data_IF_970055115490
#
_entry.id   IF_970055115490
#
_cell.length_a   1.000
_cell.length_b   1.000
_cell.length_c   1.000
_cell.angle_alpha   90.00
_cell.angle_beta   90.00
_cell.angle_gamma   90.00
#
_symmetry.space_group_name_H-M   'P 1'
#
loop_
_entity.id
_entity.type
_entity.pdbx_description
1 polymer ?
#
# COMPACT_ATOMS: atom_id res chain seq x y z
N UNK A 1 -6.83 -20.92 -7.70
CA UNK A 1 -7.40 -19.91 -7.34
C UNK A 1 -7.41 -19.08 -5.97
N UNK A 2 -7.46 -17.60 -6.28
CA UNK A 2 -6.94 -16.62 -5.37
C UNK A 2 -8.17 -16.18 -4.83
N UNK A 3 -8.62 -15.73 -3.74
CA UNK A 3 -9.28 -15.22 -2.80
C UNK A 3 -8.90 -14.69 -1.70
N UNK A 4 -10.10 -13.20 -1.47
CA UNK A 4 -9.65 -12.30 0.14
C UNK A 4 -11.23 -12.35 1.17
N UNK A 5 -10.72 -12.66 2.27
CA UNK A 5 -11.48 -12.86 2.95
C UNK A 5 -11.43 -11.77 4.40
N UNK A 6 -12.38 -11.31 4.38
CA UNK A 6 -12.65 -9.91 5.51
C UNK A 6 -12.72 -9.87 6.59
N UNK A 7 -12.14 -9.71 7.78
CA UNK A 7 -12.63 -10.38 9.12
C UNK A 7 -12.47 -8.89 10.02
N UNK A 8 -13.67 -8.59 11.19
CA UNK A 8 -13.34 -7.15 11.62
C UNK A 8 -11.91 -7.85 12.71
N UNK A 9 -11.21 -6.83 12.61
CA UNK A 9 -10.09 -6.37 13.64
C UNK A 9 -10.07 -5.93 15.28
N UNK A 10 -9.99 -5.98 16.31
CA UNK A 10 -10.06 -5.69 17.24
C UNK A 10 -8.43 -5.23 17.87
N UNK A 11 -7.97 -4.25 17.58
CA UNK A 11 -6.40 -3.74 18.18
C UNK A 11 -7.01 -3.21 19.62
N UNK A 12 -5.88 -3.15 20.14
CA UNK A 12 -5.53 -2.49 21.94
C UNK A 12 -5.75 -1.36 21.36
N UNK A 13 -5.65 -0.36 22.51
CA UNK A 13 -5.27 1.36 22.27
C UNK A 13 -4.09 1.81 21.66
N UNK A 14 -3.08 0.85 22.67
CA UNK A 14 -1.22 1.29 21.95
C UNK A 14 -1.33 1.00 20.42
N UNK A 15 -2.15 -0.52 20.08
CA UNK A 15 -2.05 -0.87 18.76
C UNK A 15 -2.62 0.02 17.44
N UNK A 16 -3.79 0.72 18.06
CA UNK A 16 -4.64 1.33 17.21
C UNK A 16 -3.75 2.87 17.11
N UNK A 17 -3.26 3.34 17.82
CA UNK A 17 -2.51 4.36 17.57
C UNK A 17 -1.56 4.15 17.05
N UNK A 18 -0.82 2.96 16.89
CA UNK A 18 0.68 2.98 15.96
C UNK A 18 0.24 2.64 14.36
N UNK A 19 -1.34 1.72 14.59
CA UNK A 19 -1.31 1.47 12.93
C UNK A 19 -1.87 3.02 12.39
N UNK A 20 -2.56 4.06 12.84
CA UNK A 20 -2.97 5.22 13.23
C UNK A 20 -1.63 5.91 12.38
N UNK A 21 -0.13 5.81 13.02
CA UNK A 21 1.03 6.60 12.97
C UNK A 21 1.21 6.22 11.66
N UNK A 22 1.19 4.95 11.26
CA UNK A 22 1.36 4.04 10.14
C UNK A 22 0.99 4.89 8.85
N UNK A 23 -1.06 4.79 8.79
CA UNK A 23 -0.73 5.68 8.27
C UNK A 23 -0.58 6.99 7.61
N UNK A 24 -0.42 7.66 8.54
CA UNK A 24 -0.06 9.35 8.95
C UNK A 24 1.14 9.33 7.80
N UNK A 25 2.22 8.35 8.19
CA UNK A 25 3.64 8.36 7.48
C UNK A 25 3.00 7.72 6.34
N UNK A 26 2.44 6.29 6.18
CA UNK A 26 2.46 5.69 4.71
C UNK A 26 1.84 7.19 4.05
N UNK A 27 1.01 7.80 4.22
CA UNK A 27 0.10 8.87 3.36
C UNK A 27 1.10 10.12 2.41
N UNK A 28 1.60 10.45 4.08
CA UNK A 28 2.50 11.75 3.57
C UNK A 28 3.19 11.00 2.37
N UNK A 29 4.41 9.71 2.77
CA UNK A 29 4.96 9.10 2.08
C UNK A 29 4.92 9.00 0.24
N UNK A 30 3.26 8.42 -0.11
CA UNK A 30 2.62 8.44 -0.96
C UNK A 30 2.31 10.12 -1.98
N UNK A 31 1.94 10.95 -0.79
CA UNK A 31 2.00 11.98 -1.61
C UNK A 31 3.16 13.00 -2.15
N UNK A 32 4.42 12.47 -1.21
CA UNK A 32 5.30 13.22 -1.44
C UNK A 32 5.63 12.02 -3.37
N UNK A 33 5.64 11.37 -3.05
CA UNK A 33 6.44 10.00 -4.26
C UNK A 33 5.38 10.87 -5.91
N UNK A 34 3.95 11.23 -4.69
CA UNK A 34 3.25 11.47 -6.15
C UNK A 34 3.84 12.89 -6.76
N UNK A 35 3.95 13.72 -5.84
CA UNK A 35 4.54 14.94 -6.38
C UNK A 35 5.55 14.84 -6.88
N UNK A 36 6.50 14.47 -6.29
CA UNK A 36 7.85 14.12 -7.17
C UNK A 36 7.74 13.73 -8.83
N UNK A 37 6.83 12.72 -9.10
CA UNK A 37 6.71 12.17 -10.04
C UNK A 37 5.71 13.41 -10.98
N UNK A 38 4.52 14.26 -10.37
CA UNK A 38 4.18 15.11 -11.10
C UNK A 38 4.88 16.34 -11.75
N UNK A 39 5.77 16.18 -10.55
CA UNK A 39 6.55 17.66 -10.78
C UNK A 39 7.99 17.25 -12.03
N UNK A 40 8.40 16.14 -12.12
CA UNK A 40 9.12 16.14 -13.32
C UNK A 40 8.49 16.09 -14.46
N UNK A 41 7.34 15.56 -14.22
CA UNK A 41 6.31 15.08 -15.60
C UNK A 41 6.10 16.59 -16.01
N UNK A 42 5.65 17.68 -15.50
CA UNK A 42 5.14 18.87 -15.63
C UNK A 42 6.36 18.85 -15.92
N UNK A 43 7.73 19.80 -15.93
CA UNK A 43 8.86 19.87 -16.29
C UNK A 43 9.52 19.52 -17.12
N UNK A 44 9.34 18.23 -17.46
CA UNK A 44 9.89 17.51 -18.47
C UNK A 44 9.26 17.44 -19.91
N UNK A 45 7.63 17.61 -19.95
CA UNK A 45 6.68 17.31 -20.59
C UNK A 45 6.61 18.91 -21.92
N UNK A 46 7.81 17.93 -22.92
CA UNK A 46 7.59 18.89 -24.83
C UNK A 46 6.66 18.48 -25.39
N UNK A 47 5.67 19.29 -25.79
CA UNK A 47 4.80 19.52 -27.31
C UNK A 47 5.95 18.61 -28.35
N UNK A 48 5.97 17.55 -28.86
CA UNK A 48 6.50 17.13 -29.78
C UNK A 48 7.06 18.27 -30.86
N UNK A 49 6.05 18.75 -30.94
CA UNK A 49 5.64 20.00 -32.19
C UNK A 49 6.01 21.54 -31.50
N UNK A 50 6.30 21.87 -30.23
CA UNK A 50 6.80 22.90 -29.57
C UNK A 50 7.24 22.77 -28.75
N UNK A 51 8.40 23.95 -28.72
CA UNK A 51 9.03 24.17 -27.65
C UNK A 51 8.81 25.64 -26.75
N UNK A 52 8.08 25.86 -25.96
CA UNK A 52 7.73 27.13 -25.21
C UNK A 52 9.37 28.00 -25.31
N UNK A 53 9.96 28.70 -26.09
CA UNK A 53 11.01 29.61 -26.08
C UNK A 53 11.30 30.42 -24.54
N UNK A 54 10.14 30.84 -23.60
CA UNK A 54 10.12 30.93 -22.38
C UNK A 54 9.86 30.02 -21.47
N UNK A 55 11.06 29.28 -20.94
CA UNK A 55 10.44 28.41 -19.69
C UNK A 55 11.79 28.47 -18.61
N UNK A 56 11.78 28.54 -17.23
CA UNK A 56 12.82 28.26 -16.58
C UNK A 56 13.00 26.65 -16.55
N UNK A 57 14.44 26.65 -17.23
CA UNK A 57 14.69 24.99 -17.48
C UNK A 57 15.18 24.64 -15.75
N UNK A 58 14.34 23.49 -15.58
CA UNK A 58 14.19 22.90 -14.12
C UNK A 58 15.79 22.62 -14.07
N UNK A 59 15.93 22.06 -12.67
CA UNK A 59 17.27 21.17 -12.66
C UNK A 59 17.17 19.74 -12.85
N UNK A 60 18.15 19.18 -14.22
CA UNK A 60 18.13 18.27 -14.56
C UNK A 60 18.17 17.05 -13.42
N UNK A 61 17.26 16.08 -13.86
CA UNK A 61 17.30 15.16 -12.66
C UNK A 61 16.42 14.13 -13.53
N UNK A 62 17.40 13.01 -13.06
CA UNK A 62 16.24 11.68 -13.47
C UNK A 62 14.48 11.22 -13.41
N UNK A 63 14.32 10.51 -14.33
CA UNK A 63 12.79 10.18 -14.07
C UNK A 63 12.55 9.27 -12.99
N UNK A 64 12.00 9.80 -12.08
CA UNK A 64 11.53 9.57 -10.79
C UNK A 64 10.69 8.00 -10.80
N UNK A 65 11.11 7.07 -10.87
CA UNK A 65 11.07 5.15 -10.73
C UNK A 65 10.48 4.84 -9.64
N UNK A 66 9.91 3.43 -9.46
CA UNK A 66 9.83 2.78 -8.40
C UNK A 66 11.08 2.95 -7.82
N UNK A 67 12.22 1.80 -8.51
CA UNK A 67 13.53 2.18 -7.66
C UNK A 67 14.56 3.19 -7.00
N UNK A 68 14.49 4.27 -7.83
CA UNK A 68 14.92 5.29 -7.06
C UNK A 68 13.91 5.72 -5.82
N UNK A 69 12.74 5.92 -6.17
CA UNK A 69 11.57 6.38 -4.97
C UNK A 69 12.14 5.36 -3.92
N UNK A 70 12.34 4.28 -3.82
CA UNK A 70 12.45 3.23 -2.85
C UNK A 70 13.90 3.02 -2.24
N UNK A 71 14.79 3.47 -3.30
CA UNK A 71 16.26 3.59 -2.62
C UNK A 71 16.49 4.89 -1.91
N UNK A 72 15.42 5.55 -1.81
CA UNK A 72 15.44 6.83 -0.61
C UNK A 72 15.37 6.30 0.90
N UNK A 73 14.37 5.31 0.77
CA UNK A 73 13.65 4.97 2.71
C UNK A 73 15.14 4.46 3.00
N UNK A 74 15.98 3.66 3.06
CA UNK A 74 17.17 3.91 3.61
C UNK A 74 17.08 4.65 4.63
N UNK A 75 17.87 6.47 3.24
CA UNK A 75 18.43 7.43 3.62
C UNK A 75 17.31 8.27 4.41
N UNK A 76 16.02 7.83 4.01
CA UNK A 76 14.99 8.97 4.98
C UNK A 76 15.41 8.15 6.87
N UNK A 77 14.79 7.17 6.85
CA UNK A 77 14.87 5.92 7.88
C UNK A 77 15.63 6.51 8.91
N UNK A 78 17.23 7.01 8.31
CA UNK A 78 18.15 7.32 9.56
C UNK A 78 17.76 8.40 10.36
N UNK A 79 17.18 9.49 9.76
CA UNK A 79 16.72 10.32 10.55
C UNK A 79 14.65 10.87 10.79
N UNK A 80 14.82 11.93 11.98
CA UNK A 80 13.65 12.13 11.89
C UNK A 80 13.53 12.98 11.04
N UNK A 81 11.88 12.94 9.92
CA UNK A 81 11.64 14.08 8.80
C UNK A 81 10.88 14.99 9.67
N UNK A 82 11.57 16.31 8.99
CA UNK A 82 10.21 17.57 9.36
C UNK A 82 9.34 17.82 8.58
N UNK A 83 8.23 17.86 8.39
CA UNK A 83 7.45 18.06 7.50
C UNK A 83 7.53 19.84 7.21
N UNK A 84 7.88 19.89 6.00
CA UNK A 84 7.80 21.65 5.68
C UNK A 84 6.89 22.85 6.15
N UNK A 85 5.30 22.49 6.23
CA UNK A 85 4.38 22.81 6.72
C UNK A 85 3.75 22.48 7.65
N UNK A 86 3.63 21.70 7.73
CA UNK A 86 3.19 21.63 9.72
C UNK A 86 4.37 21.53 10.69
N UNK A 87 5.80 21.70 10.18
CA UNK A 87 6.37 21.56 11.32
C UNK A 87 7.00 20.02 12.24
N UNK A 88 5.90 19.19 11.95
CA UNK A 88 5.50 17.84 12.77
C UNK A 88 6.98 16.68 12.01
N UNK A 89 7.41 16.50 13.08
CA UNK A 89 8.23 15.20 12.84
C UNK A 89 7.77 13.92 12.47
N UNK A 90 8.20 13.51 11.81
CA UNK A 90 7.43 12.18 11.50
C UNK A 90 8.71 10.45 11.48
N UNK A 91 8.64 9.81 11.79
CA UNK A 91 9.48 8.91 12.17
C UNK A 91 8.88 7.56 11.17
N UNK A 92 10.17 7.45 9.96
CA UNK A 92 9.84 6.19 9.30
C UNK A 92 10.47 5.07 10.12
N UNK A 93 10.89 4.96 10.93
CA UNK A 93 11.99 3.62 11.43
C UNK A 93 10.59 3.32 11.87
N UNK A 94 9.70 3.44 12.61
CA UNK A 94 8.59 2.82 13.28
C UNK A 94 8.17 1.89 12.10
N UNK A 95 7.50 2.26 10.80
CA UNK A 95 6.91 1.84 10.25
C UNK A 95 7.95 0.36 9.65
N UNK A 96 7.04 -0.76 9.50
CA UNK A 96 7.51 -2.04 8.59
C UNK A 96 7.92 -1.59 7.79
N UNK A 97 9.12 -2.65 7.16
CA UNK A 97 10.09 -1.85 5.85
C UNK A 97 8.86 -2.44 4.25
N UNK A 98 8.11 -3.57 4.70
CA UNK A 98 7.33 -4.25 3.84
C UNK A 98 6.06 -3.10 3.26
N UNK A 99 5.67 -2.65 4.01
CA UNK A 99 4.70 -1.48 4.02
C UNK A 99 5.37 -0.30 3.42
N UNK A 100 6.12 0.07 4.02
CA UNK A 100 6.67 0.98 2.77
C UNK A 100 6.99 1.01 1.43
N UNK A 101 7.37 -0.32 1.35
CA UNK A 101 7.96 -0.71 -0.17
C UNK A 101 6.66 -0.81 -0.86
N UNK A 102 5.43 -1.11 -0.19
CA UNK A 102 4.10 -1.70 -0.99
C UNK A 102 3.54 0.40 -0.79
N UNK A 103 3.64 1.44 -0.53
CA UNK A 103 3.08 2.08 -0.42
C UNK A 103 3.93 2.99 -1.74
N UNK A 104 5.29 2.66 -2.28
CA UNK A 104 6.18 2.45 -3.52
C UNK A 104 5.26 2.04 -4.45
N UNK A 105 4.99 1.15 -4.12
CA UNK A 105 4.40 0.13 -5.97
C UNK A 105 3.57 0.23 -5.61
N UNK A 106 2.23 1.01 -4.68
CA UNK A 106 0.95 2.10 -4.73
C UNK A 106 0.77 2.98 -5.94
N UNK A 107 2.12 3.88 -5.52
CA UNK A 107 2.49 5.16 -6.57
C UNK A 107 2.49 5.23 -7.79
N UNK A 108 3.53 3.38 -7.86
CA UNK A 108 3.91 3.15 -9.18
C UNK A 108 2.74 3.05 -10.10
N UNK A 109 1.56 1.71 -9.30
CA UNK A 109 0.68 1.40 -9.85
C UNK A 109 -0.46 2.57 -10.52
N UNK A 110 -0.42 3.34 -9.83
CA UNK A 110 -1.44 4.91 -10.09
C UNK A 110 -1.08 5.64 -10.67
N UNK A 111 0.64 5.88 -10.74
CA UNK A 111 1.17 6.64 -12.05
C UNK A 111 0.88 6.12 -13.63
N UNK A 112 1.23 4.74 -13.74
CA UNK A 112 1.13 3.96 -14.68
C UNK A 112 0.05 3.44 -15.06
N UNK A 113 -1.38 3.36 -14.22
CA UNK A 113 -2.74 3.67 -14.97
C UNK A 113 -3.15 5.08 -15.32
N UNK A 114 -2.06 6.57 -15.06
CA UNK A 114 -2.75 7.61 -15.33
C UNK A 114 -1.67 7.44 -16.98
N UNK A 115 -0.92 7.20 -17.05
CA UNK A 115 -0.13 7.23 -18.48
C UNK A 115 -0.31 6.09 -19.50
N UNK A 116 -0.60 4.52 -19.05
CA UNK A 116 -0.84 3.99 -20.09
C UNK A 116 -2.17 3.71 -20.18
N UNK A 117 -2.87 3.22 -21.51
CA UNK A 117 -4.08 3.16 -21.48
C UNK A 117 -4.72 1.85 -21.13
N UNK A 118 -6.03 1.87 -20.63
CA UNK A 118 -6.59 0.89 -20.31
C UNK A 118 -6.85 -0.71 -21.11
N UNK A 119 -7.01 -1.72 -21.17
CA UNK A 119 -7.53 -2.36 -22.31
C UNK A 119 -8.43 -2.21 -23.09
N UNK A 120 -9.29 -1.54 -22.79
CA UNK A 120 -10.59 -0.79 -23.24
C UNK A 120 -9.69 0.60 -24.51
N UNK A 121 -8.47 0.72 -24.33
CA UNK A 121 -8.22 2.22 -24.88
C UNK A 121 -8.11 3.40 -24.14
N UNK A 122 -9.15 3.42 -22.80
CA UNK A 122 -9.16 4.26 -21.72
C UNK A 122 -8.14 4.83 -20.81
N UNK A 123 -7.66 5.92 -20.63
CA UNK A 123 -6.76 6.06 -19.82
C UNK A 123 -7.56 6.32 -18.25
N UNK A 124 -7.02 6.05 -17.08
CA UNK A 124 -7.42 6.36 -15.98
C UNK A 124 -6.75 7.55 -15.77
N UNK A 125 -7.93 8.59 -15.01
CA UNK A 125 -7.60 10.06 -14.50
C UNK A 125 -6.87 10.03 -13.92
N UNK A 126 -6.35 11.36 -13.43
CA UNK A 126 -5.06 11.78 -12.76
C UNK A 126 -5.32 11.37 -11.62
N UNK A 127 -4.30 10.81 -10.37
CA UNK A 127 -4.00 10.41 -9.78
C UNK A 127 -4.19 11.48 -8.51
N UNK A 128 -4.59 11.39 -7.29
CA UNK A 128 -5.08 12.48 -6.61
C UNK A 128 -3.86 12.90 -5.51
N UNK A 129 -4.07 13.31 -4.68
CA UNK A 129 -3.05 13.59 -3.52
C UNK A 129 -4.14 12.67 -2.60
N UNK A 130 -3.99 12.02 -1.43
CA UNK A 130 -4.49 11.44 -0.93
C UNK A 130 -4.63 12.01 0.42
N UNK A 131 -5.68 12.36 0.82
CA UNK A 131 -6.29 12.68 2.42
C UNK A 131 -6.15 11.73 3.79
N UNK A 132 -6.72 12.36 4.61
CA UNK A 132 -6.62 11.15 6.29
C UNK A 132 -7.70 10.16 5.92
N UNK A 133 -9.12 10.69 5.19
CA UNK A 133 -10.22 10.12 5.48
C UNK A 133 -9.96 8.94 3.52
N UNK A 134 -8.96 9.24 2.49
CA UNK A 134 -8.72 8.51 1.46
C UNK A 134 -7.25 7.38 2.34
N UNK A 135 -6.89 7.43 2.44
CA UNK A 135 -5.65 6.62 3.13
C UNK A 135 -5.79 5.71 4.07
N UNK A 136 -6.77 4.90 3.85
CA UNK A 136 -6.93 4.17 4.89
C UNK A 136 -6.79 2.49 5.08
N UNK A 137 -5.76 1.94 4.17
CA UNK A 137 -5.25 0.70 4.11
C UNK A 137 -3.96 0.39 4.28
N UNK A 138 -3.08 -0.22 5.19
CA UNK A 138 -1.74 -0.78 4.66
C UNK A 138 -1.90 -2.36 4.59
N UNK A 139 -1.03 -2.48 3.33
CA UNK A 139 -0.48 -4.16 2.86
C UNK A 139 0.55 -4.37 3.33
N UNK A 140 0.82 -6.04 3.60
CA UNK A 140 1.39 -6.25 4.16
C UNK A 140 1.37 -7.87 3.09
N UNK A 141 2.26 -7.75 2.03
CA UNK A 141 2.09 -8.02 1.07
C UNK A 141 3.53 -9.44 0.84
N UNK A 142 3.63 -9.83 1.92
CA UNK A 142 4.85 -11.18 2.19
C UNK A 142 4.10 -11.53 3.14
N UNK A 143 2.83 -11.75 3.33
CA UNK A 143 2.20 -12.10 4.94
C UNK A 143 2.21 -14.07 4.50
N UNK A 144 3.05 -14.58 5.94
CA UNK A 144 2.87 -16.04 5.80
C UNK A 144 1.54 -16.79 6.71
N UNK A 145 1.40 -17.63 6.44
CA UNK A 145 0.40 -18.81 7.59
C UNK A 145 1.22 -18.64 8.77
N UNK A 146 2.58 -18.83 9.17
CA UNK A 146 3.13 -18.34 10.61
C UNK A 146 2.36 -17.11 11.30
N UNK A 147 1.76 -16.03 10.84
CA UNK A 147 1.55 -15.17 11.43
C UNK A 147 -0.14 -15.20 11.77
N UNK A 148 -1.17 -16.48 11.64
CA UNK A 148 -1.88 -16.63 12.00
C UNK A 148 -1.92 -17.65 13.24
N UNK A 149 -2.41 -17.20 14.42
CA UNK A 149 -2.28 -17.49 15.84
C UNK A 149 -3.46 -18.62 16.17
N UNK A 150 -3.75 -19.71 15.99
CA UNK A 150 -5.00 -19.74 16.39
C UNK A 150 -5.62 -19.93 17.92
N UNK A 151 -6.54 -19.20 18.90
CA UNK A 151 -6.91 -19.51 19.47
C UNK A 151 -8.20 -19.85 19.86
N UNK A 152 -8.68 -21.21 19.91
CA UNK A 152 -10.03 -21.36 19.99
C UNK A 152 -11.15 -21.02 21.32
N UNK A 153 -11.21 -20.06 21.38
CA UNK A 153 -12.17 -19.12 22.69
C UNK A 153 -13.37 -19.65 21.93
N UNK A 154 -14.12 -20.74 21.63
CA UNK A 154 -15.20 -21.10 21.05
C UNK A 154 -15.27 -20.99 19.78
N UNK A 155 -14.16 -21.02 19.01
CA UNK A 155 -13.84 -21.47 17.48
C UNK A 155 -14.34 -20.06 16.54
N UNK A 156 -14.52 -18.67 17.59
CA UNK A 156 -14.76 -17.58 17.00
C UNK A 156 -13.78 -16.23 16.84
N UNK A 157 -12.62 -16.54 18.02
CA UNK A 157 -11.59 -15.76 17.51
C UNK A 157 -10.08 -16.20 16.66
N UNK A 158 -9.40 -15.67 16.23
CA UNK A 158 -8.01 -15.50 16.03
C UNK A 158 -7.27 -14.75 16.42
N UNK A 159 -5.89 -14.98 16.31
CA UNK A 159 -5.01 -13.89 16.82
C UNK A 159 -4.27 -13.89 15.51
N UNK A 160 -3.19 -12.45 14.94
CA UNK A 160 -2.81 -12.55 13.81
C UNK A 160 -1.45 -11.50 14.26
N UNK A 161 -0.67 -12.11 14.62
CA UNK A 161 0.74 -11.27 14.43
C UNK A 161 1.39 -10.81 13.53
N UNK A 162 1.05 -9.41 13.61
CA UNK A 162 1.65 -8.19 12.79
C UNK A 162 3.26 -7.67 13.25
N UNK A 163 4.09 -7.55 12.26
CA UNK A 163 5.66 -7.09 13.08
C UNK A 163 5.18 -5.83 13.26
N UNK A 164 6.34 -5.83 14.28
CA UNK A 164 6.28 -4.58 15.04
C UNK A 164 4.94 -4.51 16.04
N UNK A 165 4.06 -4.84 15.69
CA UNK A 165 2.83 -4.18 16.42
C UNK A 165 2.31 -5.72 17.41
N UNK A 166 2.49 -6.35 17.14
CA UNK A 166 2.28 -8.02 18.05
C UNK A 166 1.13 -8.60 17.68
N UNK A 167 0.32 -9.31 18.19
CA UNK A 167 -0.68 -10.06 18.62
C UNK A 167 -1.84 -9.18 18.37
N UNK A 168 -2.96 -9.39 17.12
CA UNK A 168 -4.10 -9.26 17.35
C UNK A 168 -5.18 -9.48 16.76
N UNK A 169 -6.30 -9.11 18.22
CA UNK A 169 -7.33 -10.38 18.11
C UNK A 169 -8.46 -10.29 16.28
N UNK A 170 -9.17 -10.81 16.16
CA UNK A 170 -9.34 -10.97 14.82
C UNK A 170 -10.73 -12.17 15.56
N UNK A 171 -11.69 -11.16 14.60
CA UNK A 171 -12.89 -12.40 14.88
C UNK A 171 -13.67 -12.89 13.88
N UNK A 172 -13.81 -14.08 13.38
CA UNK A 172 -13.95 -15.56 12.14
C UNK A 172 -15.31 -15.29 12.45
N UNK A 173 -15.94 -15.01 11.11
CA UNK A 173 -17.25 -15.43 11.05
C UNK A 173 -17.29 -16.68 9.90
N UNK A 174 -16.00 -17.14 9.07
CA UNK A 174 -15.75 -17.99 7.77
C UNK A 174 -14.59 -18.31 8.58
N UNK A 175 -15.14 -20.30 8.73
CA UNK A 175 -13.66 -20.83 8.95
C UNK A 175 -12.49 -20.22 7.98
N UNK A 176 -11.41 -20.76 7.92
CA UNK A 176 -10.37 -20.14 6.93
C UNK A 176 -10.02 -21.82 6.63
N UNK A 177 -9.98 -22.34 4.86
CA UNK A 177 -9.83 -23.64 4.39
C UNK A 177 -8.14 -24.12 5.10
N UNK A 178 -8.09 -25.47 4.94
CA UNK A 178 -6.79 -25.83 5.73
C UNK A 178 -6.07 -26.30 4.17
N UNK A 179 -6.08 -25.87 3.20
CA UNK A 179 -5.73 -26.05 2.00
C UNK A 179 -5.54 -24.22 2.08
N UNK A 180 -5.52 -23.16 2.26
CA UNK A 180 -5.52 -22.11 1.74
C UNK A 180 -3.87 -21.73 2.45
N UNK A 181 -2.92 -20.97 1.66
CA UNK A 181 -1.76 -20.23 1.46
C UNK A 181 -1.98 -18.46 1.99
N UNK A 182 -1.77 -18.00 2.84
CA UNK A 182 -2.03 -16.62 3.08
C UNK A 182 -0.96 -16.35 2.70
N UNK A 183 -0.96 -15.31 1.39
CA UNK A 183 -0.18 -14.66 0.43
C UNK A 183 0.05 -12.73 1.00
N UNK A 184 -1.26 -12.62 1.51
CA UNK A 184 -0.89 -11.05 1.86
C UNK A 184 -1.97 -10.50 2.85
N UNK A 185 -1.52 -9.78 3.66
CA UNK A 185 -2.51 -9.54 4.65
C UNK A 185 -2.59 -7.84 4.67
N UNK A 186 -3.91 -7.57 4.81
CA UNK A 186 -4.00 -5.79 4.24
C UNK A 186 -5.10 -5.31 5.67
N UNK A 187 -4.55 -4.04 6.66
CA UNK A 187 -5.51 -3.90 7.67
C UNK A 187 -6.22 -2.44 7.13
N UNK A 188 -7.31 -2.50 6.86
CA UNK A 188 -8.45 -1.26 6.45
C UNK A 188 -8.92 -0.58 7.89
N UNK A 189 -8.63 0.46 7.78
CA UNK A 189 -9.53 1.33 9.11
C UNK A 189 -10.65 1.92 7.86
N UNK A 190 -12.34 1.13 8.38
CA UNK A 190 -13.04 1.92 8.05
C UNK A 190 -14.05 2.54 9.05
N UNK A 191 -15.42 3.44 8.81
CA UNK A 191 -15.95 4.08 10.03
C UNK A 191 -16.12 3.84 11.32
N UNK A 192 -16.57 2.25 11.25
CA UNK A 192 -17.17 1.39 12.17
C UNK A 192 -15.77 0.78 12.85
N UNK A 193 -14.96 1.02 12.43
CA UNK A 193 -13.58 0.21 13.12
C UNK A 193 -12.35 -0.67 11.95
N UNK A 194 -11.54 -1.66 12.29
CA UNK A 194 -10.35 -1.86 11.57
C UNK A 194 -11.22 -3.41 11.18
N UNK A 195 -10.59 -3.38 9.54
CA UNK A 195 -10.73 -4.76 9.17
C UNK A 195 -9.47 -5.46 8.68
N UNK A 196 -9.35 -6.81 8.66
CA UNK A 196 -8.51 -7.88 8.33
C UNK A 196 -8.62 -8.09 6.59
N UNK A 197 -8.43 -8.08 6.01
CA UNK A 197 -8.30 -8.79 4.54
C UNK A 197 -7.15 -9.46 4.18
N UNK A 198 -7.64 -11.02 4.26
CA UNK A 198 -6.48 -11.97 4.16
C UNK A 198 -6.83 -12.33 2.57
N UNK A 199 -5.46 -12.38 1.81
CA UNK A 199 -5.53 -12.84 0.99
C UNK A 199 -4.95 -14.22 0.28
N UNK A 200 -5.96 -15.54 0.13
CA UNK A 200 -5.44 -16.59 0.46
C UNK A 200 -5.25 -16.98 -0.91
N UNK A 201 -4.34 -18.40 -1.34
CA UNK A 201 -3.87 -18.54 -2.62
C UNK A 201 -4.39 -20.32 -2.00
N UNK A 202 -5.17 -20.78 -2.54
CA UNK A 202 -5.55 -22.49 -3.14
C UNK A 202 -4.99 -22.93 -4.04
N UNK A 203 -3.66 -23.74 -3.89
CA UNK A 203 -3.19 -24.29 -5.15
C UNK A 203 -4.15 -26.00 -5.63
N UNK A 204 -5.06 -26.31 -5.16
CA UNK A 204 -5.79 -27.62 -4.87
C UNK A 204 -7.18 -27.24 -6.17
N UNK A 205 -7.73 -26.24 -6.01
CA UNK A 205 -8.43 -25.77 -7.19
C UNK A 205 -7.71 -25.44 -8.73
N UNK A 206 -8.36 -26.19 -9.67
CA UNK A 206 -7.20 -26.12 -10.87
C UNK A 206 -7.78 -24.85 -11.64
N UNK A 207 -6.55 -24.20 -12.37
CA UNK A 207 -7.25 -23.10 -13.11
C UNK A 207 -8.09 -23.27 -14.25
N UNK A 208 -9.30 -22.72 -14.76
CA UNK A 208 -9.93 -23.06 -15.72
C UNK A 208 -9.25 -22.18 -16.67
N UNK A 209 -8.43 -22.89 -17.95
CA UNK A 209 -7.93 -21.91 -19.37
C UNK A 209 -9.15 -22.23 -20.05
N UNK A 210 -9.54 -21.43 -20.32
CA UNK A 210 -10.92 -21.18 -21.84
C UNK A 210 -10.17 -21.76 -23.23
N UNK A 211 -10.50 -23.16 -23.65
CA UNK A 211 -9.97 -23.37 -24.62
C UNK A 211 -9.84 -22.22 -25.86
N UNK A 212 -9.01 -22.22 -26.50
CA UNK A 212 -8.58 -20.91 -27.63
C UNK A 212 -9.59 -21.46 -28.60
N UNK A 213 -10.45 -20.46 -29.01
CA UNK A 213 -11.23 -20.67 -30.25
C UNK A 213 -10.23 -20.28 -31.24
N UNK A 214 -10.07 -21.77 -32.17
CA UNK A 214 -8.97 -21.96 -33.46
C UNK A 214 -10.41 -20.84 -34.44
#
# INVERSE_FOLDING_TARGET
MKYTYQYRLYPETQQTLTLNQWLRVGRYWYNRMLGERFDWWQKNRCPVNACPLICYLPELKDQPNFYSQKKQLPVIKKDLVKIGWSGELIDFTEVYSTVLQDVCTRVKNAFNRFIADDKNGKRSGKPRFNNVARYRTLNFPNADNSWLKFCTVNGKWLFVQVPKIGLIKLRIHRPLPDSANLKQLSITRKADGWYCNLSLEDKSVPEFNPDDII
#
